data_IF_532300999950
#
_entry.id   IF_532300999950
#
_cell.length_a   1.000
_cell.length_b   1.000
_cell.length_c   1.000
_cell.angle_alpha   90.00
_cell.angle_beta   90.00
_cell.angle_gamma   90.00
#
_symmetry.space_group_name_H-M   'P 1'
#
loop_
_entity.id
_entity.type
_entity.pdbx_description
1 polymer ?
#
# COMPACT_ATOMS: atom_id res chain seq x y z
N UNK A 1 13.82 18.33 28.15
CA UNK A 1 14.49 17.68 27.27
C UNK A 1 13.56 17.75 26.16
N UNK A 2 13.54 17.66 24.97
CA UNK A 2 12.15 17.19 23.86
C UNK A 2 13.14 16.07 23.20
N UNK A 3 11.76 15.20 23.01
CA UNK A 3 12.04 13.82 22.78
C UNK A 3 12.35 14.00 21.23
N UNK A 4 13.21 13.30 20.36
CA UNK A 4 13.27 13.39 19.08
C UNK A 4 12.44 12.38 18.59
N UNK A 5 11.62 12.00 17.46
CA UNK A 5 11.11 11.15 16.76
C UNK A 5 11.38 11.50 15.34
N UNK A 6 11.87 10.08 14.66
CA UNK A 6 12.46 10.06 13.21
C UNK A 6 11.84 8.68 12.52
N UNK A 7 11.57 9.16 11.34
CA UNK A 7 10.64 7.80 10.42
C UNK A 7 12.01 7.34 9.94
N UNK A 8 12.19 6.39 10.21
CA UNK A 8 13.07 5.09 9.83
C UNK A 8 12.66 3.83 8.86
N UNK A 9 11.29 3.79 8.58
CA UNK A 9 11.12 3.24 7.29
C UNK A 9 9.89 3.54 6.90
N UNK A 10 9.46 3.35 5.33
CA UNK A 10 8.18 3.65 4.95
C UNK A 10 7.77 2.82 3.93
N UNK A 11 6.62 2.54 3.73
CA UNK A 11 5.63 1.67 2.79
C UNK A 11 4.60 1.68 2.10
N UNK A 12 4.21 1.69 1.64
CA UNK A 12 2.88 2.25 0.73
C UNK A 12 2.46 1.08 -0.40
N UNK A 13 0.70 1.00 -0.04
CA UNK A 13 0.43 0.70 -0.95
C UNK A 13 -0.80 1.51 -1.65
N UNK A 14 -0.84 1.93 -2.83
CA UNK A 14 -1.55 3.00 -3.74
C UNK A 14 -2.15 3.00 -4.95
N UNK A 15 -2.56 3.31 -5.73
CA UNK A 15 -2.87 3.67 -6.90
C UNK A 15 -1.60 3.74 -7.97
N UNK A 16 -0.67 4.71 -7.19
CA UNK A 16 0.35 5.18 -8.21
C UNK A 16 1.50 4.44 -8.34
N UNK A 17 1.12 3.25 -7.48
CA UNK A 17 2.41 2.08 -6.85
C UNK A 17 2.28 1.66 -5.67
N UNK A 18 2.67 0.25 -5.73
CA UNK A 18 2.97 -0.45 -4.15
C UNK A 18 4.08 -0.50 -3.72
N UNK A 19 5.22 0.15 -3.97
CA UNK A 19 6.49 0.41 -3.26
C UNK A 19 6.86 2.13 -3.10
N UNK A 20 7.33 2.12 -2.01
CA UNK A 20 7.99 4.20 -2.10
C UNK A 20 8.40 4.43 -3.35
N UNK A 21 9.81 3.87 -3.62
CA UNK A 21 10.49 4.06 -5.10
C UNK A 21 9.19 4.68 -6.45
N UNK A 22 8.13 3.21 -6.47
CA UNK A 22 7.43 3.22 -7.93
C UNK A 22 6.65 4.26 -7.58
N UNK A 23 5.64 4.57 -6.34
CA UNK A 23 4.46 5.66 -6.14
C UNK A 23 5.36 7.19 -6.44
N UNK A 24 6.75 7.29 -5.87
CA UNK A 24 7.15 8.53 -6.31
C UNK A 24 7.87 8.74 -7.31
N UNK A 25 7.97 7.79 -8.19
CA UNK A 25 8.27 7.95 -9.77
C UNK A 25 7.55 8.69 -10.63
N UNK A 26 6.09 7.84 -10.09
CA UNK A 26 4.81 8.36 -10.84
C UNK A 26 4.58 9.91 -10.42
N UNK A 27 4.57 9.74 -8.94
CA UNK A 27 4.43 11.13 -8.20
C UNK A 27 5.02 12.43 -9.29
N UNK A 28 6.42 12.15 -9.34
CA UNK A 28 7.64 12.75 -10.37
C UNK A 28 6.70 13.12 -11.34
N UNK A 29 6.55 12.09 -11.83
CA UNK A 29 6.24 12.22 -13.81
C UNK A 29 5.17 12.44 -13.38
N UNK A 30 4.29 12.86 -12.93
CA UNK A 30 2.32 13.50 -13.13
C UNK A 30 1.29 12.29 -13.24
N UNK A 31 1.61 11.01 -13.18
CA UNK A 31 0.82 10.12 -13.22
C UNK A 31 -0.44 10.19 -12.39
N UNK A 32 -1.37 10.02 -13.03
CA UNK A 32 -2.63 10.22 -12.01
C UNK A 32 -3.01 8.68 -12.05
N UNK A 33 -3.13 8.36 -10.41
CA UNK A 33 -3.84 7.10 -10.20
C UNK A 33 -5.24 7.00 -10.63
N UNK A 34 -6.15 8.16 -10.59
CA UNK A 34 -7.59 7.38 -10.52
C UNK A 34 -7.82 7.52 -11.89
N UNK A 35 -8.59 6.50 -12.27
CA UNK A 35 -9.39 5.93 -13.09
C UNK A 35 -10.89 5.60 -13.37
N UNK A 36 -11.42 4.96 -14.35
CA UNK A 36 -12.37 4.46 -14.24
C UNK A 36 -12.55 3.04 -13.57
N UNK A 37 -13.70 2.68 -12.49
CA UNK A 37 -14.08 1.39 -11.95
C UNK A 37 -14.08 0.43 -12.42
N UNK A 38 -13.14 -0.41 -12.15
CA UNK A 38 -12.61 -1.79 -12.55
C UNK A 38 -13.95 -2.67 -11.77
N UNK A 39 -13.36 -2.87 -10.55
CA UNK A 39 -14.02 -3.82 -9.34
C UNK A 39 -15.54 -3.98 -9.46
N UNK A 40 -16.21 -3.12 -10.09
CA UNK A 40 -17.45 -3.74 -9.73
C UNK A 40 -18.49 -2.89 -11.32
N UNK A 41 -19.34 -2.85 -11.65
CA UNK A 41 -19.88 -1.92 -12.54
C UNK A 41 -20.72 -0.79 -12.18
N UNK A 42 -20.27 0.35 -12.41
CA UNK A 42 -20.36 1.49 -12.11
C UNK A 42 -21.14 2.77 -12.79
N UNK A 43 -21.74 1.53 -13.65
CA UNK A 43 -22.83 2.43 -15.00
C UNK A 43 -23.79 3.04 -14.81
N UNK A 44 -24.57 2.60 -13.80
CA UNK A 44 -25.71 3.79 -12.92
C UNK A 44 -25.42 4.63 -11.37
N UNK A 45 -23.92 4.69 -11.70
CA UNK A 45 -23.12 5.31 -10.79
C UNK A 45 -22.81 6.80 -10.98
N UNK A 46 -23.30 7.68 -10.15
CA UNK A 46 -23.04 9.10 -10.65
C UNK A 46 -21.41 9.31 -10.64
N UNK A 47 -20.48 8.78 -9.56
CA UNK A 47 -18.99 8.29 -9.98
C UNK A 47 -18.58 7.45 -10.50
N UNK A 48 -17.60 7.20 -11.26
CA UNK A 48 -17.36 6.25 -12.15
C UNK A 48 -16.07 6.27 -12.40
N UNK A 49 -15.04 6.73 -11.46
CA UNK A 49 -13.88 7.00 -10.83
C UNK A 49 -13.15 6.73 -9.86
N UNK A 50 -12.72 5.61 -9.65
CA UNK A 50 -11.74 5.68 -8.15
C UNK A 50 -10.24 5.49 -8.45
N UNK A 51 -9.11 5.65 -7.40
CA UNK A 51 -7.95 5.27 -7.00
C UNK A 51 -8.35 3.35 -6.71
N UNK A 52 -8.13 3.01 -7.52
CA UNK A 52 -8.03 1.57 -7.01
C UNK A 52 -6.42 1.04 -7.23
N UNK A 53 -6.08 0.06 -6.28
CA UNK A 53 -4.59 -0.32 -6.17
C UNK A 53 -4.67 -1.46 -6.90
N UNK A 54 -3.62 -1.72 -8.12
CA UNK A 54 -3.72 -2.51 -9.50
C UNK A 54 -2.33 -3.42 -9.64
N UNK A 55 -1.12 -2.58 -8.68
CA UNK A 55 -0.23 -3.69 -8.87
C UNK A 55 0.13 -4.13 -7.79
N UNK A 56 -0.82 -4.33 -7.33
CA UNK A 56 -0.30 -5.22 -5.55
C UNK A 56 -0.53 -6.36 -5.58
N UNK A 57 0.60 -7.18 -5.24
CA UNK A 57 0.83 -8.41 -5.32
C UNK A 57 0.96 -9.24 -3.97
N UNK A 58 -0.34 -9.04 -3.14
CA UNK A 58 -0.96 -9.97 -1.86
C UNK A 58 0.59 -11.25 -1.32
N UNK A 59 0.31 -11.68 -2.35
CA UNK A 59 1.48 -13.34 -1.83
C UNK A 59 3.02 -12.61 -1.68
N UNK A 60 3.55 -12.09 -1.86
CA UNK A 60 4.64 -11.33 -0.93
C UNK A 60 4.51 -11.14 0.29
N UNK A 61 3.69 -11.24 1.05
CA UNK A 61 3.77 -10.56 1.90
C UNK A 61 2.39 -11.45 3.13
N UNK A 62 1.62 -12.44 2.40
CA UNK A 62 0.21 -13.22 3.28
C UNK A 62 0.63 -14.55 2.38
N UNK A 63 -0.11 -15.18 3.00
CA UNK A 63 -0.16 -16.65 2.28
C UNK A 63 -1.98 -16.34 1.81
N UNK A 64 -2.18 -17.64 0.81
CA UNK A 64 -3.49 -17.32 0.23
C UNK A 64 -4.46 -17.45 1.03
N UNK A 65 -4.35 -18.21 2.15
CA UNK A 65 -5.12 -18.14 3.45
C UNK A 65 -5.38 -17.04 3.96
N UNK A 66 -4.09 -16.79 4.25
CA UNK A 66 -4.69 -14.94 4.93
C UNK A 66 -5.24 -14.14 4.22
N UNK A 67 -4.91 -14.01 2.64
CA UNK A 67 -5.80 -13.25 1.44
C UNK A 67 -6.84 -13.12 1.31
N UNK A 68 -7.63 -14.64 1.65
CA UNK A 68 -9.22 -14.90 1.52
C UNK A 68 -9.66 -14.74 2.70
N UNK A 69 -9.45 -14.51 4.10
CA UNK A 69 -9.86 -14.23 5.04
C UNK A 69 -9.75 -12.59 5.82
N UNK A 70 -9.48 -11.81 4.86
CA UNK A 70 -9.49 -11.03 5.28
C UNK A 70 -9.86 -9.47 4.23
N UNK A 71 -10.12 -8.02 4.76
CA UNK A 71 -11.00 -7.70 3.48
C UNK A 71 -9.67 -6.53 2.53
N UNK A 72 -9.48 -6.39 1.37
CA UNK A 72 -8.47 -5.83 1.00
C UNK A 72 -8.22 -4.42 1.67
N UNK A 73 -9.04 -3.99 2.56
CA UNK A 73 -7.65 -3.10 3.38
C UNK A 73 -7.02 -3.32 4.30
N UNK A 74 -6.96 -4.68 5.11
CA UNK A 74 -6.32 -4.96 5.62
C UNK A 74 -5.25 -6.09 5.16
N UNK A 75 -5.53 -6.28 3.98
CA UNK A 75 -3.99 -6.50 2.79
C UNK A 75 -3.63 -5.81 2.64
N UNK A 76 -3.54 -4.95 2.35
CA UNK A 76 -2.91 -2.80 1.79
C UNK A 76 -2.12 -2.44 3.15
N UNK A 77 -2.94 -2.28 4.46
CA UNK A 77 -2.13 -2.42 5.53
C UNK A 77 -1.00 -3.05 5.83
N UNK A 78 -1.19 -4.65 5.89
CA UNK A 78 -0.25 -5.92 5.82
C UNK A 78 0.93 -5.25 4.90
N UNK A 79 0.52 -5.12 3.59
CA UNK A 79 1.83 -4.97 2.60
C UNK A 79 2.59 -3.67 2.73
N UNK A 80 1.80 -2.63 3.38
CA UNK A 80 2.41 -0.99 3.72
C UNK A 80 3.21 -1.26 4.93
N UNK A 81 2.72 -2.00 6.14
CA UNK A 81 3.37 -2.33 7.04
C UNK A 81 4.51 -3.53 6.95
N UNK A 82 4.82 -4.56 6.51
CA UNK A 82 5.77 -5.19 6.14
C UNK A 82 6.94 -4.77 5.21
N UNK A 83 6.90 -3.48 4.29
CA UNK A 83 7.56 -2.45 3.65
C UNK A 83 8.37 -2.08 4.45
N UNK A 84 7.75 -1.47 5.33
CA UNK A 84 8.24 0.01 6.28
C UNK A 84 8.99 -1.42 7.06
N UNK A 85 8.28 -1.95 7.57
CA UNK A 85 9.82 -2.64 8.32
C UNK A 85 10.87 -3.53 8.24
N UNK A 86 10.52 -3.83 6.76
CA UNK A 86 12.02 -3.98 6.09
C UNK A 86 13.15 -2.71 5.94
N UNK A 87 12.38 -1.41 5.92
CA UNK A 87 12.90 -0.78 5.21
C UNK A 87 13.64 -0.21 6.68
N UNK A 88 13.07 -0.06 7.74
CA UNK A 88 13.75 0.56 8.92
C UNK A 88 14.59 -0.26 9.49
N UNK A 89 15.15 -1.72 8.88
CA UNK A 89 16.09 -2.55 9.70
C UNK A 89 15.66 -2.76 11.36
N UNK A 90 14.44 -2.53 11.68
CA UNK A 90 14.20 -3.15 13.24
C UNK A 90 13.82 -4.77 13.27
N UNK A 91 15.08 -5.27 14.07
CA UNK A 91 14.86 -6.62 14.70
C UNK A 91 14.09 -6.47 15.55
N UNK A 92 13.09 -7.06 15.45
CA UNK A 92 11.76 -7.49 16.78
C UNK A 92 11.90 -7.99 17.96
N UNK A 93 12.53 -9.49 17.45
CA UNK A 93 13.63 -9.82 18.59
C UNK A 93 14.50 -9.24 19.72
N UNK A 94 15.36 -7.86 18.97
CA UNK A 94 16.10 -7.52 20.07
C UNK A 94 15.47 -5.91 20.31
N UNK A 95 14.51 -5.73 20.26
CA UNK A 95 13.43 -4.67 20.65
C UNK A 95 12.74 -5.03 21.94
N UNK A 96 12.82 -4.15 22.55
CA UNK A 96 11.58 -3.93 23.97
C UNK A 96 10.07 -4.45 23.43
#
# INVERSE_FOLDING_TARGET
MSRRCVITGMGVVSPLGSTVDSMWENAKNGVCGIDNITKFDATDFKVKVAGEVRDFDAEKYMTKKDIKRNDPFAVYAMGAAVQAMDDSGIDMEKED
#
